data_IF_198721507388
#
_entry.id   IF_198721507388
#
_cell.length_a   1.000
_cell.length_b   1.000
_cell.length_c   1.000
_cell.angle_alpha   90.00
_cell.angle_beta   90.00
_cell.angle_gamma   90.00
#
_symmetry.space_group_name_H-M   'P 1'
#
loop_
_entity.id
_entity.type
_entity.pdbx_description
1 polymer ?
#
# COMPACT_ATOMS: atom_id res chain seq x y z
N UNK A 1 -12.05 -21.32 -8.24
CA UNK A 1 -10.66 -21.55 -7.91
C UNK A 1 -9.36 -21.89 -9.22
N UNK A 2 -9.14 -22.48 -9.93
CA UNK A 2 -8.45 -22.45 -11.41
C UNK A 2 -8.50 -21.11 -12.09
N UNK A 3 -10.16 -20.58 -12.35
CA UNK A 3 -9.96 -19.46 -12.76
C UNK A 3 -9.43 -18.02 -12.03
N UNK A 4 -9.43 -18.18 -10.99
CA UNK A 4 -9.19 -16.89 -9.78
C UNK A 4 -7.46 -17.60 -10.41
N UNK A 5 -6.60 -18.46 -9.49
CA UNK A 5 -5.57 -18.63 -10.11
C UNK A 5 -4.53 -18.50 -11.01
N UNK A 6 -5.79 -18.70 -12.37
CA UNK A 6 -5.03 -17.72 -13.80
C UNK A 6 -4.92 -16.30 -14.14
N UNK A 7 -6.07 -16.03 -13.33
CA UNK A 7 -6.24 -14.29 -13.30
C UNK A 7 -5.46 -13.91 -12.53
N UNK A 8 -4.87 -14.19 -11.26
CA UNK A 8 -3.72 -13.71 -10.41
C UNK A 8 -2.44 -14.00 -11.39
N UNK A 9 -2.17 -15.01 -11.64
CA UNK A 9 -0.92 -15.79 -12.70
C UNK A 9 -0.76 -14.40 -13.53
N UNK A 10 -1.54 -14.40 -14.49
CA UNK A 10 -1.93 -13.44 -15.83
C UNK A 10 -1.33 -12.03 -15.24
N UNK A 11 -2.18 -11.72 -14.14
CA UNK A 11 -1.85 -10.26 -13.52
C UNK A 11 -0.43 -10.13 -12.99
N UNK A 12 0.08 -11.06 -12.42
CA UNK A 12 1.30 -10.91 -11.93
C UNK A 12 2.62 -11.03 -12.71
N UNK A 13 2.18 -12.15 -14.18
CA UNK A 13 3.30 -11.43 -15.31
C UNK A 13 2.93 -10.14 -16.05
N UNK A 14 1.88 -9.78 -16.20
CA UNK A 14 1.61 -8.36 -16.85
C UNK A 14 2.41 -7.61 -16.17
N UNK A 15 2.38 -7.32 -14.78
CA UNK A 15 3.01 -6.64 -14.05
C UNK A 15 4.67 -6.83 -13.79
N UNK A 16 5.06 -8.05 -14.34
CA UNK A 16 6.64 -8.32 -14.12
C UNK A 16 7.40 -7.68 -15.98
N UNK A 17 6.30 -7.92 -16.94
CA UNK A 17 6.48 -7.88 -18.31
C UNK A 17 6.73 -5.65 -18.26
N UNK A 18 5.17 -5.49 -17.72
CA UNK A 18 6.05 -4.23 -17.49
C UNK A 18 6.93 -3.04 -16.51
N UNK A 19 7.56 -4.41 -15.37
CA UNK A 19 8.81 -4.03 -14.58
C UNK A 19 9.65 -4.00 -15.69
N UNK A 20 9.91 -5.21 -16.57
CA UNK A 20 11.07 -5.10 -17.32
C UNK A 20 11.26 -4.43 -18.67
N UNK A 21 9.43 -4.07 -19.09
CA UNK A 21 9.41 -2.82 -20.05
C UNK A 21 10.61 -1.69 -19.23
N UNK A 22 9.88 -1.22 -18.20
CA UNK A 22 10.33 0.09 -17.22
C UNK A 22 12.16 0.23 -17.27
N UNK A 23 11.96 -1.22 -16.79
CA UNK A 23 14.21 -1.36 -16.18
C UNK A 23 14.73 -0.90 -18.17
N UNK A 24 13.96 -1.55 -19.13
CA UNK A 24 14.47 -1.72 -20.25
C UNK A 24 14.75 0.30 -20.93
N UNK A 25 13.54 0.91 -20.64
CA UNK A 25 13.42 2.14 -20.47
C UNK A 25 14.35 3.47 -19.89
N UNK A 26 14.98 2.67 -18.85
CA UNK A 26 15.50 3.29 -18.26
C UNK A 26 17.24 3.03 -18.46
N UNK A 27 17.56 1.59 -18.40
CA UNK A 27 18.81 1.43 -19.62
C UNK A 27 19.36 2.37 -20.49
N UNK A 28 18.05 2.40 -21.37
CA UNK A 28 18.29 2.91 -22.78
C UNK A 28 18.57 4.36 -22.36
N UNK A 29 18.20 4.81 -21.55
CA UNK A 29 18.20 6.53 -21.02
C UNK A 29 17.28 7.28 -20.96
N UNK A 30 16.08 6.46 -22.00
CA UNK A 30 14.73 7.06 -22.52
C UNK A 30 13.85 7.89 -21.06
N UNK A 31 14.14 7.19 -19.90
CA UNK A 31 13.48 7.47 -18.96
C UNK A 31 14.72 7.44 -18.12
N UNK A 32 14.93 9.02 -17.53
CA UNK A 32 15.72 9.29 -16.70
C UNK A 32 15.29 9.23 -14.91
N UNK A 33 16.32 9.20 -14.14
CA UNK A 33 15.81 9.15 -12.66
C UNK A 33 14.61 10.78 -12.56
N UNK A 34 14.98 11.66 -13.04
CA UNK A 34 13.44 12.52 -12.73
C UNK A 34 12.59 11.55 -13.22
N UNK A 35 12.74 11.46 -14.84
CA UNK A 35 11.01 10.95 -15.27
C UNK A 35 10.77 9.60 -14.45
N UNK A 36 11.10 9.08 -13.93
CA UNK A 36 10.97 8.28 -12.97
C UNK A 36 10.15 8.37 -11.76
N UNK A 37 10.72 9.37 -11.27
CA UNK A 37 10.49 10.05 -10.26
C UNK A 37 9.08 11.07 -10.10
N UNK A 38 9.13 11.39 -11.04
CA UNK A 38 7.97 12.39 -11.93
C UNK A 38 6.92 11.55 -11.86
N UNK A 39 6.94 10.19 -12.42
CA UNK A 39 6.05 9.27 -12.80
C UNK A 39 5.57 8.42 -11.79
N UNK A 40 6.26 8.40 -10.45
CA UNK A 40 6.38 7.99 -9.25
C UNK A 40 5.11 8.91 -8.52
N UNK A 41 5.90 9.81 -8.56
CA UNK A 41 4.42 11.47 -8.17
C UNK A 41 3.39 11.43 -8.60
N UNK A 42 3.38 11.66 -10.04
CA UNK A 42 2.36 11.52 -10.89
C UNK A 42 1.17 10.18 -10.55
N UNK A 43 1.69 8.79 -10.04
CA UNK A 43 0.58 8.14 -9.77
C UNK A 43 0.47 7.95 -7.66
N UNK A 44 1.34 8.23 -7.29
CA UNK A 44 0.88 8.62 -5.77
C UNK A 44 0.32 9.61 -5.81
N UNK A 45 0.11 11.09 -6.37
CA UNK A 45 -0.34 11.89 -6.00
C UNK A 45 -1.60 12.13 -6.73
N UNK A 46 -2.02 11.77 -8.18
CA UNK A 46 -2.84 12.23 -8.59
C UNK A 46 -3.83 10.45 -8.83
N UNK A 47 -3.31 9.85 -9.17
CA UNK A 47 -4.02 8.32 -9.86
C UNK A 47 -4.41 7.43 -8.65
N UNK A 48 -3.11 7.46 -7.26
CA UNK A 48 -3.95 6.66 -6.93
C UNK A 48 -5.04 7.38 -5.62
N UNK A 49 -5.10 8.66 -5.28
CA UNK A 49 -6.19 9.27 -4.81
C UNK A 49 -7.45 9.28 -5.96
N UNK A 50 -7.24 9.38 -7.34
CA UNK A 50 -8.13 9.18 -8.19
C UNK A 50 -9.25 7.93 -8.16
N UNK A 51 -8.22 6.61 -8.32
CA UNK A 51 -8.90 5.40 -7.78
C UNK A 51 -9.61 5.29 -6.85
N UNK A 52 -9.25 5.60 -5.51
CA UNK A 52 -10.15 5.40 -4.28
C UNK A 52 -11.10 6.40 -4.48
N UNK A 53 -11.36 7.50 -5.19
CA UNK A 53 -12.39 8.41 -5.34
C UNK A 53 -12.99 7.36 -5.76
N UNK A 54 -13.26 6.62 -6.36
CA UNK A 54 -14.01 6.18 -7.76
C UNK A 54 -14.58 4.86 -6.66
N UNK A 55 -13.64 4.23 -6.16
CA UNK A 55 -14.14 3.16 -5.23
C UNK A 55 -14.79 3.47 -4.33
N UNK A 56 -14.69 4.93 -3.72
CA UNK A 56 -15.94 5.47 -2.55
C UNK A 56 -16.93 5.75 -3.34
N UNK A 57 -16.92 6.04 -4.60
CA UNK A 57 -18.60 6.65 -5.44
C UNK A 57 -19.83 5.76 -5.48
N UNK A 58 -19.79 5.17 -4.20
CA UNK A 58 -20.71 3.90 -4.28
C UNK A 58 -21.57 4.53 -2.97
N UNK A 59 -23.52 3.98 -3.18
CA UNK A 59 -24.11 4.06 -1.71
C UNK A 59 -23.07 2.83 -0.40
N UNK A 60 -23.15 3.74 0.56
CA UNK A 60 -22.42 3.52 1.79
C UNK A 60 -23.32 3.05 2.59
N UNK A 61 -23.96 1.54 2.25
CA UNK A 61 -25.15 0.48 3.12
C UNK A 61 -24.11 0.47 4.26
N UNK A 62 -25.45 -0.05 5.91
CA UNK A 62 -24.18 -0.58 6.54
C UNK A 62 -23.66 -1.96 6.10
N UNK A 63 -24.14 -2.66 5.57
CA UNK A 63 -23.26 -3.87 5.50
C UNK A 63 -21.75 -3.45 4.97
N UNK A 64 -21.49 -2.98 4.26
CA UNK A 64 -20.52 -1.94 3.23
C UNK A 64 -19.82 -1.64 4.48
N UNK A 65 -19.73 -1.26 5.54
CA UNK A 65 -19.07 -0.62 6.59
C UNK A 65 -18.74 -1.48 7.09
N UNK A 66 -19.77 -2.25 7.82
CA UNK A 66 -19.46 -3.49 8.86
C UNK A 66 -18.10 -4.22 8.22
N UNK A 67 -18.08 -4.30 7.08
CA UNK A 67 -17.17 -4.87 5.76
C UNK A 67 -16.03 -4.57 5.75
N UNK A 68 -16.00 -3.40 5.70
CA UNK A 68 -15.00 -2.13 5.80
C UNK A 68 -14.05 -2.51 6.85
N UNK A 69 -14.90 -2.31 7.83
CA UNK A 69 -14.40 -2.42 9.85
C UNK A 69 -13.87 -3.69 9.50
N UNK A 70 -14.28 -4.92 9.46
CA UNK A 70 -13.69 -6.31 9.47
C UNK A 70 -12.40 -5.51 8.79
N UNK A 71 -12.33 -5.49 7.03
CA UNK A 71 -11.27 -5.76 6.45
C UNK A 71 -10.12 -4.76 7.54
N UNK A 72 -10.76 -3.59 7.76
CA UNK A 72 -9.41 -2.99 9.04
C UNK A 72 -8.50 -3.64 9.98
N UNK A 73 -9.97 -4.26 10.65
CA UNK A 73 -9.64 -5.05 11.45
C UNK A 73 -8.40 -6.57 11.44
N UNK A 74 -8.61 -7.27 10.52
CA UNK A 74 -8.18 -8.06 9.81
C UNK A 74 -6.68 -7.62 9.31
N UNK A 75 -6.63 -6.47 8.58
CA UNK A 75 -5.50 -5.78 8.08
C UNK A 75 -4.24 -5.37 9.33
N UNK A 76 -4.86 -4.75 10.62
CA UNK A 76 -4.13 -4.64 11.87
C UNK A 76 -3.84 -6.15 12.32
N UNK A 77 -4.20 -7.05 12.24
CA UNK A 77 -4.26 -8.38 12.74
C UNK A 77 -2.40 -9.06 12.24
N UNK A 78 -2.60 -8.70 10.59
CA UNK A 78 -1.70 -9.17 9.51
C UNK A 78 -0.78 -8.50 9.84
N UNK A 79 -0.57 -7.14 9.83
CA UNK A 79 0.62 -6.24 10.02
C UNK A 79 1.22 -6.79 11.59
N UNK A 80 0.25 -6.82 12.50
CA UNK A 80 1.03 -7.34 13.96
C UNK A 80 1.49 -8.50 13.90
N UNK A 81 0.94 -9.71 13.32
CA UNK A 81 1.61 -10.63 12.97
C UNK A 81 2.36 -10.76 12.14
N UNK A 82 3.37 -9.98 11.20
CA UNK A 82 4.20 -9.99 10.25
C UNK A 82 4.97 -9.14 11.48
N UNK A 83 5.27 -8.23 12.21
CA UNK A 83 6.10 -7.18 13.01
C UNK A 83 6.83 -8.55 13.89
N UNK A 84 5.17 -8.96 14.40
CA UNK A 84 6.05 -10.72 15.26
C UNK A 84 6.61 -11.18 15.00
N UNK A 85 6.42 -11.57 13.79
CA UNK A 85 7.42 -13.01 12.95
C UNK A 85 8.60 -12.41 12.29
N UNK A 86 8.61 -11.20 11.74
CA UNK A 86 9.89 -10.68 11.52
C UNK A 86 10.71 -10.47 12.79
N UNK A 87 10.17 -10.09 13.58
CA UNK A 87 11.69 -9.70 14.75
C UNK A 87 11.30 -11.33 15.62
N UNK A 88 11.00 -12.33 15.72
CA UNK A 88 11.61 -13.25 15.72
C UNK A 88 12.36 -13.91 15.17
N UNK A 89 11.99 -13.97 13.72
CA UNK A 89 13.14 -14.80 12.58
C UNK A 89 14.29 -13.73 12.46
N UNK A 90 14.31 -12.63 12.33
CA UNK A 90 15.17 -11.40 11.95
C UNK A 90 16.43 -11.43 13.16
N UNK A 91 17.60 -11.88 13.03
CA UNK A 91 18.60 -11.96 13.84
C UNK A 91 20.00 -11.00 13.46
N UNK A 92 20.00 -10.32 13.20
CA UNK A 92 20.70 -9.41 12.72
C UNK A 92 21.07 -8.23 13.92
N UNK A 93 22.40 -8.62 14.02
CA UNK A 93 22.84 -7.56 15.09
C UNK A 93 23.09 -5.77 15.42
N UNK A 94 22.97 -5.56 13.78
CA UNK A 94 23.73 -4.14 13.07
C UNK A 94 21.40 -3.85 13.68
N UNK A 95 21.62 -2.63 14.40
CA UNK A 95 20.24 -2.39 14.75
C UNK A 95 19.85 -1.64 13.29
N UNK A 96 20.74 -0.51 12.24
CA UNK A 96 20.54 -0.22 11.42
C UNK A 96 19.55 -1.28 10.02
N UNK A 97 20.47 -1.99 10.09
CA UNK A 97 20.31 -3.03 9.30
C UNK A 97 19.25 -4.01 9.72
N UNK A 98 19.17 -4.13 10.54
CA UNK A 98 17.97 -5.07 11.51
C UNK A 98 16.67 -4.34 11.12
N UNK A 99 16.77 -2.80 11.44
CA UNK A 99 15.58 -1.44 11.08
C UNK A 99 14.90 -1.78 9.59
N UNK A 100 15.89 -1.56 8.68
CA UNK A 100 15.78 -1.93 6.91
C UNK A 100 14.86 -3.14 6.57
N UNK A 101 15.70 -4.26 7.18
CA UNK A 101 15.30 -5.68 7.17
C UNK A 101 13.55 -5.87 7.60
N UNK A 102 13.27 -5.53 8.96
CA UNK A 102 11.91 -5.46 9.65
C UNK A 102 11.40 -4.72 8.68
N UNK A 103 11.63 -3.80 8.00
CA UNK A 103 10.70 -2.63 6.94
C UNK A 103 10.29 -3.34 5.76
N UNK A 104 11.36 -3.90 5.47
CA UNK A 104 10.70 -4.33 3.87
C UNK A 104 10.37 -5.94 3.90
N UNK A 105 10.28 -6.29 5.24
CA UNK A 105 9.48 -7.94 5.33
C UNK A 105 7.94 -7.56 6.00
N UNK A 106 7.89 -6.09 6.22
CA UNK A 106 6.43 -5.85 7.08
C UNK A 106 5.76 -5.14 6.33
N UNK A 107 6.01 -4.33 5.70
CA UNK A 107 6.12 -3.69 4.83
C UNK A 107 5.74 -3.84 3.02
N UNK A 108 4.70 -3.87 2.35
CA UNK A 108 4.82 -5.00 0.99
C UNK A 108 4.43 -3.62 0.21
N UNK A 109 4.65 -3.81 -0.98
CA UNK A 109 4.08 -2.99 -2.41
C UNK A 109 2.62 -2.51 -2.31
N UNK A 110 1.59 -2.65 -1.11
CA UNK A 110 0.25 -2.77 -1.71
C UNK A 110 -0.46 -1.69 -2.27
N UNK A 111 -0.38 -0.81 -2.06
CA UNK A 111 -0.68 0.49 -3.71
C UNK A 111 0.23 0.01 -5.18
N UNK A 112 1.02 0.05 -5.80
CA UNK A 112 1.37 -0.36 -6.88
C UNK A 112 1.53 -1.78 -7.66
N UNK A 113 1.05 -2.41 -6.56
CA UNK A 113 0.75 -4.26 -7.01
C UNK A 113 -0.08 -4.42 -6.18
N UNK A 114 -0.86 -4.15 -5.63
CA UNK A 114 -2.06 -4.36 -4.68
C UNK A 114 -3.31 -3.83 -5.37
N UNK A 115 -3.28 -2.48 -5.64
CA UNK A 115 -4.36 -2.38 -6.08
C UNK A 115 -4.90 -2.63 -7.88
N UNK A 116 -3.87 -2.63 -8.29
CA UNK A 116 -4.22 -3.95 -9.92
C UNK A 116 -4.35 -5.38 -9.44
N UNK A 117 -3.77 -5.58 -9.03
CA UNK A 117 -4.29 -7.26 -8.81
C UNK A 117 -5.85 -7.39 -7.52
N UNK A 118 -6.22 -6.42 -6.74
CA UNK A 118 -7.46 -6.45 -6.37
C UNK A 118 -8.35 -5.99 -7.21
N UNK A 119 -8.37 -5.11 -7.80
CA UNK A 119 -8.98 -4.49 -9.55
C UNK A 119 -9.23 -5.73 -10.59
N UNK A 120 -8.17 -6.42 -10.64
CA UNK A 120 -8.60 -7.75 -11.66
C UNK A 120 -9.01 -8.87 -10.80
N UNK A 121 -9.00 -9.13 -9.73
CA UNK A 121 -9.89 -10.00 -9.31
C UNK A 121 -11.01 -9.80 -8.88
N UNK A 122 -11.95 -8.79 -8.37
CA UNK A 122 -12.74 -8.10 -7.48
C UNK A 122 -13.51 -6.90 -8.00
N UNK A 123 -12.48 -6.32 -9.01
CA UNK A 123 -13.34 -4.96 -9.66
C UNK A 123 -13.04 -3.86 -8.53
N UNK A 124 -13.93 -2.71 -8.82
CA UNK A 124 -13.63 -1.75 -7.69
C UNK A 124 -13.90 -2.12 -6.03
N UNK A 125 -14.83 -3.01 -6.24
CA UNK A 125 -15.24 -3.41 -4.96
C UNK A 125 -13.76 -3.78 -4.23
N UNK A 126 -12.59 -4.89 -4.64
CA UNK A 126 -11.88 -5.09 -4.21
C UNK A 126 -10.72 -3.76 -3.98
N UNK A 127 -10.78 -2.99 -4.93
CA UNK A 127 -10.92 -1.61 -4.45
C UNK A 127 -10.33 -0.92 -2.86
N UNK A 128 -12.08 -1.05 -2.74
CA UNK A 128 -12.90 -0.25 -1.60
C UNK A 128 -11.74 -0.95 -0.42
N UNK A 129 -12.09 -2.05 -0.58
CA UNK A 129 -11.61 -3.76 0.45
C UNK A 129 -9.97 -3.37 1.02
N UNK A 130 -9.43 -3.29 -0.48
CA UNK A 130 -7.68 -3.11 -0.32
C UNK A 130 -7.47 -1.46 0.05
N UNK A 131 -7.96 -0.88 -0.04
CA UNK A 131 -8.30 0.32 0.92
C UNK A 131 -7.91 0.25 2.28
N UNK A 132 -8.64 -0.43 2.70
CA UNK A 132 -8.56 -0.55 4.14
C UNK A 132 -7.43 -0.91 4.66
N UNK A 133 -6.63 -2.06 3.91
CA UNK A 133 -5.38 -2.39 4.56
C UNK A 133 -4.28 -1.43 4.08
N UNK A 134 -4.82 -0.28 3.31
CA UNK A 134 -3.79 0.63 2.25
C UNK A 134 -3.92 1.69 3.86
N UNK A 135 -5.06 2.49 4.19
CA UNK A 135 -5.04 3.09 5.29
C UNK A 135 -4.08 2.34 6.76
N UNK A 136 -4.16 1.21 7.09
CA UNK A 136 -3.33 0.37 8.14
C UNK A 136 -1.90 0.58 7.95
N UNK A 137 -1.35 0.19 6.53
CA UNK A 137 -0.30 0.28 5.73
C UNK A 137 0.33 1.62 6.25
N UNK A 138 -0.34 2.65 5.67
CA UNK A 138 0.20 3.81 5.74
C UNK A 138 0.47 4.32 7.15
N UNK A 139 -0.82 4.44 7.83
CA UNK A 139 -0.85 4.26 9.27
C UNK A 139 0.75 4.02 10.38
N UNK A 140 0.71 2.33 10.16
CA UNK A 140 1.81 1.91 10.35
C UNK A 140 3.24 2.21 9.88
N UNK A 141 3.16 2.14 8.74
CA UNK A 141 4.66 2.93 8.35
C UNK A 141 4.96 4.03 8.51
N UNK A 142 4.26 5.18 8.69
CA UNK A 142 4.72 6.14 9.36
C UNK A 142 5.00 6.37 10.98
N UNK A 143 4.51 5.60 11.74
CA UNK A 143 4.46 5.04 13.24
C UNK A 143 5.87 4.25 13.51
N UNK A 144 5.40 3.16 13.02
CA UNK A 144 6.67 1.60 13.55
C UNK A 144 7.51 1.54 12.48
N UNK A 145 6.57 1.72 11.12
CA UNK A 145 8.58 1.47 10.30
C UNK A 145 9.35 2.79 10.50
N UNK A 146 8.50 3.97 10.23
CA UNK A 146 9.92 4.75 10.90
C UNK A 146 10.95 4.88 12.02
N UNK A 147 9.73 4.06 13.18
CA UNK A 147 10.58 3.94 14.30
C UNK A 147 11.78 3.04 14.09
N UNK A 148 11.15 1.94 13.56
CA UNK A 148 12.04 1.15 13.79
C UNK A 148 13.29 1.28 12.22
N UNK A 149 13.10 1.96 11.31
CA UNK A 149 14.25 2.70 10.55
C UNK A 149 15.34 3.15 10.86
N UNK A 150 15.08 4.37 12.16
CA UNK A 150 15.89 5.06 12.54
C UNK A 150 16.25 5.16 14.11
N UNK A 151 15.61 3.75 14.61
CA UNK A 151 15.45 3.70 16.11
C UNK A 151 15.12 4.65 16.89
N UNK A 152 14.78 5.95 16.24
CA UNK A 152 14.01 7.27 17.15
C UNK A 152 12.81 7.67 17.05
N UNK A 153 12.77 8.32 18.58
CA UNK A 153 10.94 8.11 18.65
C UNK A 153 10.72 9.76 18.21
N UNK A 154 11.49 10.76 18.17
CA UNK A 154 11.65 11.69 18.05
C UNK A 154 11.14 12.31 15.98
N UNK A 155 11.65 11.45 15.38
CA UNK A 155 11.23 11.10 14.13
C UNK A 155 10.05 10.87 13.74
N UNK A 156 8.92 10.65 15.11
CA UNK A 156 7.77 10.15 14.64
C UNK A 156 6.57 11.43 14.43
N UNK A 157 6.46 11.48 12.86
CA UNK A 157 6.25 12.95 12.80
C UNK A 157 4.77 12.52 11.92
N UNK A 158 3.31 13.26 12.83
CA UNK A 158 2.05 13.04 12.69
C UNK A 158 1.51 13.57 11.24
N UNK A 159 2.44 14.69 11.26
CA UNK A 159 2.18 15.65 10.05
C UNK A 159 1.62 15.17 8.85
N UNK A 160 2.89 14.32 8.60
CA UNK A 160 3.08 13.71 6.63
C UNK A 160 2.02 13.00 6.82
N UNK A 161 1.65 11.95 7.88
CA UNK A 161 0.54 11.07 7.80
C UNK A 161 -0.76 11.62 7.84
N UNK A 162 -1.13 13.25 8.64
CA UNK A 162 -2.58 14.12 8.14
C UNK A 162 -2.14 14.27 6.85
N UNK A 163 -0.83 14.61 6.13
CA UNK A 163 -1.25 15.83 4.64
C UNK A 163 -0.63 14.39 3.66
N UNK A 164 -0.77 13.10 4.28
CA UNK A 164 -0.68 11.96 3.36
C UNK A 164 -1.97 12.48 2.21
N UNK A 165 -2.02 12.08 0.63
CA UNK A 165 -3.50 12.29 -0.26
C UNK A 165 -4.19 11.19 -0.09
N UNK A 166 -3.84 10.70 0.15
CA UNK A 166 -4.22 8.62 0.55
C UNK A 166 -5.03 9.06 2.21
N UNK A 167 -4.36 9.55 3.44
CA UNK A 167 -4.96 10.37 4.20
C UNK A 167 -6.23 11.23 4.21
N UNK A 168 -6.14 12.26 3.47
CA UNK A 168 -6.90 13.30 3.52
C UNK A 168 -8.05 12.89 2.72
N UNK A 169 -8.19 11.84 2.11
CA UNK A 169 -9.20 11.41 1.03
C UNK A 169 -10.10 10.73 2.18
N UNK A 170 -10.01 9.91 3.14
CA UNK A 170 -10.80 9.27 4.21
C UNK A 170 -11.22 10.22 5.37
N UNK A 171 -10.29 11.47 5.39
CA UNK A 171 -10.80 12.30 6.49
C UNK A 171 -11.90 13.77 5.66
N UNK A 172 -11.74 14.21 4.42
CA UNK A 172 -12.57 14.53 3.64
C UNK A 172 -13.96 14.13 3.40
N UNK A 173 -14.48 12.59 3.55
CA UNK A 173 -15.42 12.20 3.46
C UNK A 173 -16.31 12.62 4.60
N UNK A 174 -16.73 13.10 5.09
CA UNK A 174 -18.08 12.92 6.42
C UNK A 174 -19.32 12.93 5.70
N UNK A 175 -19.69 12.01 5.81
CA UNK A 175 -21.22 11.86 6.16
C UNK A 175 -21.79 12.75 5.08
N UNK A 176 -22.34 12.17 3.81
CA UNK A 176 -23.15 13.33 3.25
C UNK A 176 -24.69 12.34 3.78
N UNK A 177 -25.13 12.74 4.43
CA UNK A 177 -26.54 12.22 4.66
C UNK A 177 -27.53 12.81 3.56
#
# INVERSE_FOLDING_TARGET
MIESFLTVGRQIITLYLLMAVGFVLGKVRLIDDRGSLTMSNLVMYVVSPCMLLVAFQRPLEHELLHEFAISLGIALLLHAAFIVLSRLILREKDAHRRGLMLFGSVFSNCGFMGYPLMTALFGSIGVFYGSAYVVVFTFLTWTYGVFAMTGDRSQLKLRPLLLNPLSLIHISEPTRH
#
